data_IF_156546170546
#
_entry.id   IF_156546170546
#
_cell.length_a   1.000
_cell.length_b   1.000
_cell.length_c   1.000
_cell.angle_alpha   90.00
_cell.angle_beta   90.00
_cell.angle_gamma   90.00
#
_symmetry.space_group_name_H-M   'P 1'
#
loop_
_entity.id
_entity.type
_entity.pdbx_description
1 polymer ?
#
# COMPACT_ATOMS: atom_id res chain seq x y z
N UNK A 1 -64.38 -19.63 -29.04
CA UNK A 1 -64.38 -18.96 -28.27
C UNK A 1 -63.52 -18.83 -27.48
N UNK A 2 -61.74 -18.56 -27.44
CA UNK A 2 -61.17 -18.66 -26.59
C UNK A 2 -61.64 -18.05 -25.51
N UNK A 3 -61.33 -18.30 -24.19
CA UNK A 3 -61.10 -17.96 -22.68
C UNK A 3 -60.44 -16.78 -22.48
N UNK A 4 -61.37 -15.65 -21.66
CA UNK A 4 -60.72 -14.64 -21.03
C UNK A 4 -59.32 -14.86 -20.62
N UNK A 5 -58.40 -14.30 -21.20
CA UNK A 5 -57.11 -13.93 -20.39
C UNK A 5 -57.39 -13.14 -19.34
N UNK A 6 -56.46 -13.99 -17.97
CA UNK A 6 -57.16 -13.28 -16.77
C UNK A 6 -55.74 -12.05 -16.60
N UNK A 7 -55.84 -10.72 -16.00
CA UNK A 7 -54.95 -10.06 -16.08
C UNK A 7 -53.55 -10.08 -15.02
N UNK A 8 -52.11 -9.77 -15.55
CA UNK A 8 -51.25 -10.79 -14.63
C UNK A 8 -51.31 -9.73 -13.49
N UNK A 9 -50.93 -10.08 -11.78
CA UNK A 9 -51.31 -9.56 -11.03
C UNK A 9 -50.08 -8.32 -11.31
N UNK A 10 -50.36 -7.31 -10.61
CA UNK A 10 -48.91 -5.83 -9.99
C UNK A 10 -47.69 -6.56 -9.53
N UNK A 11 -46.84 -6.50 -10.88
CA UNK A 11 -45.32 -6.00 -10.40
C UNK A 11 -45.61 -5.83 -9.12
N UNK A 12 -45.04 -5.87 -7.88
CA UNK A 12 -44.85 -4.82 -6.80
C UNK A 12 -43.13 -4.49 -7.16
N UNK A 13 -42.81 -3.17 -7.21
CA UNK A 13 -41.77 -2.76 -6.99
C UNK A 13 -40.57 -2.98 -6.38
N UNK A 14 -39.55 -3.63 -7.09
CA UNK A 14 -38.08 -4.11 -6.60
C UNK A 14 -37.99 -3.11 -5.36
N UNK A 15 -37.29 -3.46 -3.95
CA UNK A 15 -37.12 -3.08 -3.22
C UNK A 15 -35.93 -2.13 -3.38
N UNK A 16 -35.62 -1.05 -3.15
CA UNK A 16 -34.53 -0.12 -3.48
C UNK A 16 -33.13 -0.51 -3.32
N UNK A 17 -32.43 -0.79 -4.31
CA UNK A 17 -30.69 -1.37 -3.91
C UNK A 17 -30.44 -0.35 -3.09
N UNK A 18 -30.37 -0.78 -2.30
CA UNK A 18 -29.06 0.38 -0.93
C UNK A 18 -28.09 0.25 -1.87
N UNK A 19 -27.15 1.14 -1.34
CA UNK A 19 -25.97 1.57 -2.37
C UNK A 19 -25.01 0.69 -1.77
N UNK A 20 -24.13 -0.25 -2.35
CA UNK A 20 -23.35 -1.22 -1.66
C UNK A 20 -22.23 -0.52 -1.33
N UNK A 21 -21.76 -0.78 -0.12
CA UNK A 21 -20.68 0.36 0.77
C UNK A 21 -19.19 -0.16 -0.23
N UNK A 22 -18.14 0.98 -0.55
CA UNK A 22 -17.36 0.59 -1.04
C UNK A 22 -16.79 -0.48 -0.15
N UNK A 23 -16.01 -1.58 -0.90
CA UNK A 23 -14.95 -2.75 -0.16
C UNK A 23 -13.50 -1.79 0.34
N UNK A 24 -13.36 -1.33 1.48
CA UNK A 24 -12.21 -0.57 1.73
C UNK A 24 -10.83 -1.63 1.46
N UNK A 25 -9.95 -1.06 1.26
CA UNK A 25 -8.62 -2.03 0.56
C UNK A 25 -7.87 -1.88 1.89
N UNK A 26 -7.96 -2.86 2.54
CA UNK A 26 -6.69 -3.30 3.36
C UNK A 26 -5.35 -3.85 3.23
N UNK A 27 -4.27 -2.40 3.00
CA UNK A 27 -2.71 -3.11 2.42
C UNK A 27 -2.08 -3.32 3.64
N UNK A 28 -1.44 -4.66 3.70
CA UNK A 28 -0.67 -4.84 5.09
C UNK A 28 0.89 -4.09 4.32
N UNK A 29 1.36 -3.54 5.39
CA UNK A 29 2.35 -2.53 5.52
C UNK A 29 3.80 -3.08 5.71
N UNK A 30 4.63 -3.26 4.43
CA UNK A 30 5.63 -4.12 4.40
C UNK A 30 5.24 -6.50 5.05
N UNK A 31 4.32 -6.19 4.53
CA UNK A 31 3.69 -7.29 5.34
C UNK A 31 2.97 -7.53 6.13
N UNK A 32 2.56 -8.54 7.37
CA UNK A 32 2.28 -8.27 8.51
C UNK A 32 3.31 -8.53 9.77
N UNK A 33 4.16 -7.26 9.52
CA UNK A 33 5.42 -7.41 10.39
C UNK A 33 4.71 -7.04 11.79
N UNK A 34 3.85 -7.09 12.29
CA UNK A 34 3.68 -7.59 13.71
C UNK A 34 3.83 -8.89 13.98
N UNK A 35 3.29 -9.58 13.19
CA UNK A 35 3.77 -11.12 13.54
C UNK A 35 5.24 -11.25 13.05
N UNK A 36 5.80 -10.49 12.02
CA UNK A 36 7.26 -11.39 11.86
C UNK A 36 8.08 -10.39 10.73
N UNK A 37 9.16 -10.43 10.82
CA UNK A 37 10.16 -9.36 10.50
C UNK A 37 9.65 -8.65 9.00
N UNK A 38 9.61 -7.12 8.91
CA UNK A 38 8.86 -6.42 7.87
C UNK A 38 9.97 -6.47 6.58
N UNK A 39 9.07 -6.36 5.55
CA UNK A 39 9.75 -6.96 4.19
C UNK A 39 10.58 -8.06 4.26
N UNK A 40 10.04 -9.22 4.41
CA UNK A 40 10.60 -10.43 4.61
C UNK A 40 9.30 -11.31 3.89
N UNK A 41 9.80 -12.78 3.74
CA UNK A 41 8.82 -13.60 3.31
C UNK A 41 7.84 -13.92 4.31
N UNK A 42 8.27 -14.52 5.81
CA UNK A 42 7.98 -14.90 6.62
C UNK A 42 6.26 -13.42 7.19
N UNK A 43 6.81 -12.47 6.42
CA UNK A 43 5.51 -11.67 6.59
C UNK A 43 4.68 -11.26 6.29
N UNK A 44 5.23 -11.77 4.36
CA UNK A 44 3.93 -11.75 3.73
C UNK A 44 3.03 -12.85 3.56
N UNK A 45 3.61 -14.03 3.98
CA UNK A 45 2.51 -15.45 3.84
C UNK A 45 2.15 -14.97 5.55
N UNK A 46 2.65 -14.43 6.42
CA UNK A 46 1.20 -14.21 7.82
C UNK A 46 -0.19 -13.25 7.32
N UNK A 47 0.93 -12.47 6.18
CA UNK A 47 -0.33 -11.40 6.01
C UNK A 47 -1.17 -12.10 4.63
N UNK A 48 -0.83 -12.86 4.11
CA UNK A 48 -1.93 -13.87 3.23
C UNK A 48 -2.83 -14.56 4.23
N UNK A 49 -2.01 -15.26 5.30
CA UNK A 49 -2.94 -16.21 6.19
C UNK A 49 -3.43 -15.37 6.83
N UNK A 50 -3.71 -14.11 7.04
CA UNK A 50 -4.55 -13.24 7.80
C UNK A 50 -5.59 -12.60 7.11
N UNK A 51 -6.04 -13.24 5.60
CA UNK A 51 -6.89 -12.84 4.44
C UNK A 51 -6.33 -11.22 4.35
N UNK A 52 -5.35 -10.68 4.15
CA UNK A 52 -4.97 -9.58 3.38
C UNK A 52 -5.16 -10.01 1.90
N UNK A 53 -5.60 -9.38 1.25
CA UNK A 53 -5.52 -8.83 -0.35
C UNK A 53 -4.87 -8.72 -1.20
N UNK A 54 -4.43 -7.30 -0.38
CA UNK A 54 -3.16 -6.22 -0.41
C UNK A 54 -2.22 -6.54 -0.21
N UNK A 55 -0.78 -6.32 -0.49
CA UNK A 55 0.54 -6.43 0.27
C UNK A 55 1.36 -5.50 -0.47
N UNK A 56 1.79 -4.66 0.90
CA UNK A 56 2.49 -3.11 0.41
C UNK A 56 4.13 -3.97 0.31
N UNK A 57 5.03 -3.71 -0.16
CA UNK A 57 6.71 -3.83 0.14
C UNK A 57 7.49 -2.64 -0.84
N UNK A 58 8.62 -2.29 0.07
CA UNK A 58 9.72 -1.58 -0.42
C UNK A 58 10.55 -2.00 -1.05
N UNK A 59 10.87 -0.88 -2.35
CA UNK A 59 12.07 -1.70 -3.60
C UNK A 59 13.36 -0.89 -3.76
N UNK A 60 14.18 -1.47 -3.69
CA UNK A 60 15.74 -0.97 -3.77
C UNK A 60 16.50 -2.03 -4.93
N UNK A 61 17.72 -1.40 -5.50
CA UNK A 61 18.41 -2.14 -6.18
C UNK A 61 19.77 -2.07 -5.29
N UNK A 62 20.46 -3.27 -6.01
CA UNK A 62 21.55 -3.62 -5.23
C UNK A 62 22.82 -3.15 -5.88
N UNK A 63 23.92 -3.39 -5.74
CA UNK A 63 25.46 -2.94 -6.65
C UNK A 63 25.22 -3.51 -8.08
N UNK A 64 24.88 -4.68 -7.95
CA UNK A 64 24.86 -5.92 -8.98
C UNK A 64 23.63 -5.88 -9.71
N UNK A 65 22.66 -4.80 -9.72
CA UNK A 65 21.25 -4.99 -10.28
C UNK A 65 20.03 -5.86 -9.66
N UNK A 66 20.12 -6.32 -8.55
CA UNK A 66 19.10 -6.92 -8.02
C UNK A 66 18.50 -6.71 -7.05
N UNK A 67 16.97 -6.40 -7.43
CA UNK A 67 15.86 -5.91 -7.05
C UNK A 67 15.56 -6.46 -5.52
N UNK A 68 15.34 -6.11 -4.48
CA UNK A 68 15.06 -6.17 -3.04
C UNK A 68 14.32 -5.26 -2.05
N UNK A 69 14.16 -6.48 -1.16
CA UNK A 69 13.02 -5.98 -0.23
C UNK A 69 13.34 -5.12 0.84
N UNK A 70 13.63 -3.82 0.87
CA UNK A 70 13.71 -3.32 1.96
C UNK A 70 13.23 -1.58 2.32
N UNK A 71 13.14 -1.53 3.72
CA UNK A 71 12.33 0.07 3.75
C UNK A 71 13.27 0.74 3.54
N UNK A 72 14.40 0.87 4.56
CA UNK A 72 15.37 2.09 4.87
C UNK A 72 16.50 1.57 3.11
N UNK A 73 17.15 2.90 2.92
CA UNK A 73 18.31 2.60 1.73
C UNK A 73 19.41 2.11 2.39
N UNK A 74 19.54 1.56 3.97
CA UNK A 74 20.28 0.38 4.38
C UNK A 74 19.84 -0.27 5.36
N UNK A 75 20.66 -1.46 5.61
CA UNK A 75 20.43 -2.56 6.61
C UNK A 75 20.48 -2.42 7.64
N UNK A 76 20.88 -1.53 8.18
CA UNK A 76 21.53 -1.42 9.78
C UNK A 76 20.28 -1.77 11.04
N UNK A 77 18.70 -1.10 10.66
CA UNK A 77 18.07 -1.10 11.30
C UNK A 77 16.96 -2.39 11.45
N UNK A 78 16.80 -3.32 10.55
CA UNK A 78 16.25 -4.28 10.14
C UNK A 78 17.80 -5.62 10.10
N UNK A 79 18.55 -5.52 9.74
CA UNK A 79 19.27 -6.70 9.72
C UNK A 79 20.22 -6.89 11.16
N UNK A 80 21.11 -8.08 10.90
CA UNK A 80 22.11 -8.28 12.06
C UNK A 80 23.34 -8.98 11.40
N UNK A 81 24.33 -9.29 12.00
CA UNK A 81 25.13 -10.08 11.79
C UNK A 81 24.93 -11.07 11.86
N UNK A 82 25.26 -12.45 11.11
CA UNK A 82 24.77 -13.57 11.40
C UNK A 82 25.01 -14.12 12.91
N UNK A 83 25.98 -13.62 13.85
CA UNK A 83 25.99 -14.02 15.33
C UNK A 83 24.87 -13.16 16.60
N UNK A 84 24.13 -12.41 15.34
CA UNK A 84 22.94 -11.88 16.11
C UNK A 84 23.32 -10.44 16.35
N UNK A 85 24.75 -10.05 16.38
CA UNK A 85 25.26 -8.64 16.88
C UNK A 85 24.71 -7.49 15.88
N UNK A 86 24.74 -6.22 16.51
CA UNK A 86 24.62 -4.87 15.86
C UNK A 86 25.35 -5.04 14.63
N UNK A 87 25.15 -4.34 13.65
CA UNK A 87 25.74 -4.23 12.21
C UNK A 87 26.84 -2.95 12.60
N UNK A 88 27.99 -2.79 12.61
CA UNK A 88 29.08 -1.36 12.64
C UNK A 88 29.17 -0.87 10.94
N UNK A 89 29.13 0.52 11.39
CA UNK A 89 29.07 1.15 10.11
C UNK A 89 27.90 1.01 8.66
N UNK A 90 27.77 1.98 8.26
CA UNK A 90 26.31 1.95 7.69
C UNK A 90 26.86 1.28 6.39
N UNK A 91 25.50 0.18 6.16
CA UNK A 91 25.75 -0.91 4.88
C UNK A 91 24.45 -0.02 4.26
N UNK A 92 24.62 0.55 3.37
CA UNK A 92 23.53 0.74 1.91
C UNK A 92 23.93 -0.28 0.68
N UNK A 93 22.11 -0.58 0.68
CA UNK A 93 21.80 -1.46 -0.16
C UNK A 93 22.49 -1.15 -1.57
N UNK A 94 22.41 0.14 -2.37
CA UNK A 94 23.30 0.15 -3.19
C UNK A 94 24.39 0.50 -3.63
N UNK A 95 25.32 0.21 -2.65
CA UNK A 95 26.79 -0.12 -2.62
C UNK A 95 26.78 -1.69 -2.40
N UNK A 96 26.17 -2.51 -2.66
CA UNK A 96 26.31 -4.05 -1.66
C UNK A 96 25.68 -4.99 -2.68
N UNK A 97 26.59 -6.20 -3.26
CA UNK A 97 25.86 -7.08 -4.10
C UNK A 97 24.83 -7.92 -3.29
N UNK A 98 24.14 -8.49 -3.99
CA UNK A 98 22.88 -9.25 -3.54
C UNK A 98 23.69 -10.56 -2.55
N UNK A 99 24.73 -10.99 -2.99
CA UNK A 99 25.50 -11.93 -2.48
C UNK A 99 26.34 -11.53 -0.99
N UNK A 100 26.66 -10.00 -1.00
CA UNK A 100 27.01 -9.55 0.30
C UNK A 100 25.64 -9.00 1.69
N UNK A 101 24.52 -9.15 1.02
CA UNK A 101 23.23 -9.03 1.29
C UNK A 101 22.75 -10.27 2.32
N UNK A 102 23.30 -11.53 1.57
CA UNK A 102 22.93 -12.71 2.04
C UNK A 102 23.65 -12.87 3.32
N UNK A 103 25.25 -11.93 3.52
CA UNK A 103 25.76 -12.78 4.89
C UNK A 103 25.16 -12.09 5.99
N UNK A 104 24.08 -11.13 6.16
CA UNK A 104 23.21 -10.52 7.14
C UNK A 104 21.70 -11.53 7.42
N UNK A 105 21.30 -11.84 8.91
CA UNK A 105 20.06 -11.71 9.10
C UNK A 105 18.80 -11.05 9.26
N UNK A 106 18.13 -10.74 8.58
CA UNK A 106 16.98 -10.01 8.67
C UNK A 106 15.63 -10.56 9.69
N UNK A 107 16.10 -11.52 9.93
CA UNK A 107 15.20 -12.36 11.08
C UNK A 107 15.30 -12.39 12.33
N UNK A 108 16.46 -12.63 12.93
CA UNK A 108 16.99 -12.80 14.57
C UNK A 108 16.65 -11.41 15.45
N UNK A 109 16.49 -10.51 15.34
CA UNK A 109 16.01 -9.25 15.85
C UNK A 109 14.76 -9.43 16.25
N UNK A 110 13.82 -10.31 15.07
CA UNK A 110 12.73 -10.76 15.59
C UNK A 110 11.92 -11.84 16.62
N UNK A 111 13.14 -12.22 16.75
CA UNK A 111 13.11 -13.94 17.55
C UNK A 111 14.26 -15.22 17.41
N UNK A 112 14.03 -16.10 17.45
CA UNK A 112 14.82 -17.27 17.26
C UNK A 112 13.62 -17.84 16.11
N UNK A 113 12.24 -17.63 16.05
CA UNK A 113 11.72 -18.16 15.01
C UNK A 113 12.14 -17.80 13.74
N UNK A 114 12.21 -16.56 13.76
CA UNK A 114 12.93 -15.54 12.19
C UNK A 114 14.37 -15.86 11.93
N UNK A 115 15.25 -16.82 12.96
CA UNK A 115 16.70 -16.87 12.46
C UNK A 115 16.97 -17.63 11.36
N UNK A 116 18.08 -17.30 10.59
CA UNK A 116 17.91 -17.22 9.26
C UNK A 116 17.42 -16.61 7.58
N UNK A 117 16.38 -15.47 8.39
CA UNK A 117 15.89 -15.18 7.56
C UNK A 117 16.61 -14.18 6.53
N UNK A 118 16.43 -14.44 5.45
CA UNK A 118 17.09 -13.51 4.19
C UNK A 118 16.48 -12.12 3.49
N UNK A 119 16.84 -11.42 3.31
CA UNK A 119 16.42 -10.34 2.21
C UNK A 119 15.70 -10.96 1.16
N UNK A 120 14.58 -10.98 1.08
CA UNK A 120 13.73 -10.94 -0.43
C UNK A 120 14.36 -10.35 -1.22
N UNK A 121 14.13 -11.08 -2.50
CA UNK A 121 14.22 -10.79 -4.18
C UNK A 121 12.84 -10.10 -4.25
N UNK A 122 12.55 -9.24 -5.19
CA UNK A 122 11.41 -8.49 -6.10
C UNK A 122 10.97 -9.79 -6.68
N UNK A 123 11.73 -10.64 -6.90
CA UNK A 123 11.17 -12.02 -7.94
C UNK A 123 10.28 -12.50 -7.26
N UNK A 124 11.07 -12.89 -6.17
CA UNK A 124 10.97 -14.15 -5.02
C UNK A 124 9.25 -13.42 -4.26
N UNK A 125 9.16 -12.29 -3.93
CA UNK A 125 8.16 -11.75 -3.49
C UNK A 125 6.73 -11.73 -4.32
N UNK A 126 7.41 -11.08 -5.91
CA UNK A 126 5.87 -11.15 -6.72
C UNK A 126 5.55 -12.27 -7.29
N UNK A 127 6.40 -13.50 -7.48
CA UNK A 127 6.12 -14.81 -7.37
C UNK A 127 4.83 -15.23 -6.43
N UNK A 128 5.58 -15.05 -5.12
CA UNK A 128 4.52 -15.35 -3.85
C UNK A 128 3.53 -14.47 -4.31
N UNK A 129 3.39 -13.42 -4.51
CA UNK A 129 2.22 -12.58 -4.67
C UNK A 129 1.11 -13.09 -5.73
N UNK A 130 1.75 -13.92 -6.52
CA UNK A 130 0.81 -14.83 -7.67
C UNK A 130 0.26 -16.12 -7.14
N UNK A 131 1.06 -16.71 -6.14
CA UNK A 131 0.81 -17.93 -5.84
C UNK A 131 -0.66 -17.85 -5.06
N UNK A 132 -0.31 -17.07 -4.19
CA UNK A 132 -0.90 -16.67 -2.86
C UNK A 132 -2.26 -15.55 -3.31
N UNK A 133 -2.53 -15.48 -4.90
CA UNK A 133 -3.83 -14.53 -4.94
C UNK A 133 -3.63 -13.35 -4.63
N UNK A 134 -2.78 -12.69 -4.25
CA UNK A 134 -3.03 -11.16 -3.51
C UNK A 134 -2.65 -10.41 -4.51
N UNK A 135 -2.89 -8.83 -4.48
CA UNK A 135 -2.13 -7.59 -5.05
C UNK A 135 -1.16 -7.32 -4.52
N UNK A 136 -0.10 -7.31 -4.84
CA UNK A 136 1.31 -6.62 -4.92
C UNK A 136 1.45 -4.87 -4.93
N UNK A 137 1.37 -4.24 -3.74
CA UNK A 137 1.34 -2.96 -3.49
C UNK A 137 3.05 -2.28 -3.88
N UNK A 138 3.78 -1.89 -4.79
CA UNK A 138 4.97 -2.01 -5.00
C UNK A 138 5.31 -0.46 -5.02
N UNK A 139 5.94 -0.23 -3.54
CA UNK A 139 6.64 0.75 -3.25
C UNK A 139 8.11 1.14 -4.04
N UNK A 140 8.29 2.30 -5.07
CA UNK A 140 9.45 2.26 -5.80
C UNK A 140 10.08 3.21 -4.77
N UNK A 141 11.18 3.09 -3.36
CA UNK A 141 11.81 3.88 -3.18
C UNK A 141 12.67 4.28 -3.98
N UNK A 142 13.58 4.99 -2.98
CA UNK A 142 15.24 5.93 -3.76
C UNK A 142 15.12 6.50 -5.30
N UNK A 143 15.94 6.99 -5.69
CA UNK A 143 15.54 7.84 -7.27
C UNK A 143 16.24 6.47 -8.16
N UNK A 144 15.22 5.97 -8.70
CA UNK A 144 15.49 4.58 -9.69
C UNK A 144 15.73 5.17 -10.84
N UNK A 145 16.36 4.57 -11.71
CA UNK A 145 16.58 4.78 -13.39
C UNK A 145 15.25 4.53 -14.00
N UNK A 146 15.01 4.77 -15.37
CA UNK A 146 14.09 4.44 -16.01
C UNK A 146 14.65 2.96 -16.14
N UNK A 147 15.65 2.48 -16.56
CA UNK A 147 15.61 1.38 -17.02
C UNK A 147 15.34 0.13 -15.78
N UNK A 148 15.94 0.28 -14.53
CA UNK A 148 15.35 0.18 -13.25
C UNK A 148 13.93 0.06 -13.22
N UNK A 149 13.26 0.76 -13.39
CA UNK A 149 11.88 1.00 -13.10
C UNK A 149 10.63 -0.37 -13.85
N UNK A 150 11.59 -0.31 -15.47
CA UNK A 150 10.93 -1.21 -16.58
C UNK A 150 11.60 -3.05 -16.54
N UNK A 151 12.83 -3.00 -15.21
CA UNK A 151 13.34 -4.07 -15.07
C UNK A 151 12.29 -4.63 -13.83
N UNK A 152 11.61 -3.86 -13.17
CA UNK A 152 10.44 -4.09 -11.96
C UNK A 152 9.26 -4.30 -12.96
N UNK A 153 8.81 -3.75 -13.85
CA UNK A 153 7.73 -4.13 -14.53
C UNK A 153 8.04 -5.21 -15.24
N UNK A 154 9.21 -5.20 -16.08
CA UNK A 154 9.22 -6.71 -16.84
C UNK A 154 9.04 -7.80 -15.96
N UNK A 155 9.76 -8.06 -14.68
CA UNK A 155 9.56 -9.18 -13.79
C UNK A 155 8.21 -9.30 -13.04
N UNK A 156 7.49 -8.14 -12.95
CA UNK A 156 5.72 -8.07 -12.93
C UNK A 156 5.05 -8.80 -13.96
N UNK A 157 5.21 -8.53 -15.44
CA UNK A 157 4.66 -9.33 -16.87
C UNK A 157 5.28 -10.61 -16.48
N UNK A 158 6.94 -11.19 -16.27
CA UNK A 158 6.93 -12.30 -16.15
C UNK A 158 6.06 -13.07 -15.35
N UNK A 159 5.62 -12.56 -13.88
CA UNK A 159 4.96 -13.14 -13.26
C UNK A 159 3.76 -13.16 -13.43
N UNK A 160 2.99 -12.51 -15.04
CA UNK A 160 1.58 -12.79 -15.35
C UNK A 160 1.23 -11.81 -14.07
N UNK A 161 1.42 -10.88 -13.65
CA UNK A 161 0.73 -10.08 -12.23
C UNK A 161 0.79 -8.31 -12.79
N UNK A 162 0.87 -8.00 -14.29
CA UNK A 162 0.69 -6.82 -14.83
C UNK A 162 -0.58 -5.85 -14.85
N UNK A 163 -1.67 -6.88 -14.88
CA UNK A 163 -3.16 -6.66 -14.72
C UNK A 163 -3.40 -5.98 -13.07
N UNK A 164 -2.83 -6.78 -12.41
CA UNK A 164 -2.97 -6.67 -11.11
C UNK A 164 -1.80 -5.78 -10.11
N UNK A 165 -0.60 -4.96 -10.36
CA UNK A 165 0.35 -4.44 -9.57
C UNK A 165 -0.28 -2.81 -9.25
N UNK A 166 -0.18 -2.65 -8.50
CA UNK A 166 -0.18 -1.67 -8.23
C UNK A 166 1.12 -0.92 -7.69
N UNK A 167 1.35 0.42 -8.34
CA UNK A 167 2.58 1.22 -7.94
C UNK A 167 2.85 2.34 -7.57
N UNK A 168 3.32 2.52 -6.62
CA UNK A 168 3.05 3.62 -5.48
C UNK A 168 4.47 4.53 -5.50
N UNK A 169 4.90 5.73 -5.57
CA UNK A 169 5.49 6.26 -4.75
C UNK A 169 5.63 7.32 -4.29
N UNK A 170 6.50 8.30 -3.84
CA UNK A 170 6.23 9.77 -2.87
C UNK A 170 6.52 10.71 -4.18
N UNK A 171 5.50 11.71 -4.16
CA UNK A 171 5.37 13.16 -4.60
C UNK A 171 7.08 13.62 -5.17
N UNK A 172 8.09 13.43 -4.40
CA UNK A 172 9.59 13.59 -4.78
C UNK A 172 10.02 12.53 -6.04
N UNK A 173 9.54 11.60 -6.03
CA UNK A 173 9.75 10.97 -6.76
C UNK A 173 8.69 10.20 -8.00
N UNK A 174 7.63 11.36 -8.46
CA UNK A 174 6.81 11.80 -9.43
C UNK A 174 7.40 11.18 -10.88
N UNK A 175 8.53 10.91 -11.33
CA UNK A 175 9.34 10.71 -12.61
C UNK A 175 9.08 9.02 -12.59
N UNK A 176 9.41 8.17 -11.30
CA UNK A 176 9.48 6.78 -11.42
C UNK A 176 7.88 6.40 -11.77
N UNK A 177 6.71 7.22 -11.41
CA UNK A 177 5.62 6.59 -11.54
C UNK A 177 5.01 7.32 -13.27
N UNK A 178 5.78 8.31 -13.43
CA UNK A 178 5.74 8.79 -14.89
C UNK A 178 6.13 7.23 -15.96
N UNK A 179 7.57 6.94 -15.46
CA UNK A 179 7.51 5.65 -16.20
C UNK A 179 7.56 5.20 -16.29
N UNK A 180 7.05 4.17 -15.32
CA UNK A 180 5.34 3.01 -15.28
C UNK A 180 4.07 3.58 -16.17
N UNK A 181 3.93 5.12 -16.66
CA UNK A 181 2.44 5.09 -16.69
C UNK A 181 2.72 4.94 -18.06
N UNK A 182 3.94 5.57 -19.24
CA UNK A 182 4.38 5.53 -20.12
C UNK A 182 4.78 4.56 -20.69
N UNK A 183 5.25 3.56 -19.88
CA UNK A 183 5.39 1.91 -20.49
C UNK A 183 4.15 1.00 -20.58
N UNK A 184 2.92 1.05 -19.42
CA UNK A 184 2.15 0.37 -19.14
C UNK A 184 0.85 1.91 -19.01
N UNK A 185 0.07 2.23 -20.27
CA UNK A 185 -1.00 3.56 -19.79
C UNK A 185 -2.12 2.79 -18.80
N UNK A 186 -2.48 1.58 -18.69
CA UNK A 186 -3.91 0.72 -17.69
C UNK A 186 -2.81 1.19 -16.43
N UNK A 187 -1.79 0.88 -16.56
CA UNK A 187 -0.95 0.56 -14.79
C UNK A 187 -1.83 1.85 -13.54
N UNK A 188 -2.29 0.85 -12.57
CA UNK A 188 -2.57 1.28 -11.36
C UNK A 188 -1.46 1.88 -10.94
N UNK A 189 -1.73 3.36 -10.31
CA UNK A 189 -1.17 4.11 -10.08
C UNK A 189 -1.12 4.98 -8.37
N UNK A 190 -0.45 5.12 -7.53
CA UNK A 190 -0.93 5.55 -6.35
C UNK A 190 -0.04 6.97 -5.74
N UNK A 191 0.02 7.65 -5.81
CA UNK A 191 1.04 9.15 -5.68
C UNK A 191 1.02 9.06 -3.69
N UNK A 192 2.20 9.14 -3.36
CA UNK A 192 2.59 8.91 -2.52
C UNK A 192 2.65 10.45 -1.51
N UNK A 193 2.17 11.00 -0.38
CA UNK A 193 2.20 12.06 -0.19
C UNK A 193 2.12 12.52 1.35
N UNK A 194 2.65 13.53 2.33
CA UNK A 194 2.86 13.44 3.85
C UNK A 194 1.47 14.50 3.81
N UNK A 195 0.95 15.40 2.40
CA UNK A 195 -0.46 16.35 2.43
C UNK A 195 -1.32 16.12 1.32
N UNK A 196 -2.54 16.42 1.25
CA UNK A 196 -3.47 16.34 0.43
C UNK A 196 -3.60 18.26 0.02
N UNK A 197 -2.96 18.80 -0.58
CA UNK A 197 -3.09 19.98 -1.30
C UNK A 197 -3.54 20.23 -3.05
N UNK A 198 -3.70 21.66 -3.39
CA UNK A 198 -3.77 21.42 -5.02
C UNK A 198 -2.51 20.53 -5.85
N UNK A 199 -1.30 20.90 -5.33
CA UNK A 199 0.02 20.59 -5.69
C UNK A 199 -0.11 19.18 -5.70
N UNK A 200 -0.74 18.29 -4.70
CA UNK A 200 -0.57 17.07 -4.59
C UNK A 200 -1.51 16.44 -5.78
N UNK A 201 -2.69 17.10 -5.63
CA UNK A 201 -3.68 16.78 -6.61
C UNK A 201 -3.50 17.07 -8.07
N UNK A 202 -2.18 18.20 -8.57
CA UNK A 202 -1.62 18.47 -9.91
C UNK A 202 -1.10 17.85 -9.98
N UNK A 203 -0.20 17.09 -9.54
CA UNK A 203 1.18 16.17 -9.80
C UNK A 203 0.17 15.15 -10.45
N UNK A 204 -0.65 14.01 -9.14
CA UNK A 204 -1.70 12.92 -9.16
C UNK A 204 -2.24 13.22 -10.79
N UNK A 205 -2.80 14.16 -11.09
CA UNK A 205 -3.37 14.06 -12.83
C UNK A 205 -2.38 14.63 -13.96
N UNK A 206 -0.78 14.28 -13.77
CA UNK A 206 0.02 13.85 -14.61
C UNK A 206 -0.07 12.63 -14.83
N UNK A 207 -0.16 11.72 -14.06
CA UNK A 207 -0.01 10.11 -14.11
C UNK A 207 -1.49 9.45 -14.50
N UNK A 208 -2.57 10.56 -14.92
CA UNK A 208 -4.02 9.98 -15.67
C UNK A 208 -3.72 9.84 -16.70
N UNK A 209 -4.28 8.81 -17.59
CA UNK A 209 -3.86 8.46 -19.10
C UNK A 209 -5.37 8.29 -19.37
N UNK A 210 -6.57 8.23 -19.08
CA UNK A 210 -7.85 8.25 -18.77
C UNK A 210 -7.68 6.34 -19.11
N UNK A 211 -7.21 5.50 -18.91
CA UNK A 211 -6.87 4.44 -19.18
C UNK A 211 -6.83 3.73 -17.06
N UNK A 212 -6.16 3.89 -16.75
CA UNK A 212 -5.59 3.74 -15.44
C UNK A 212 -6.43 4.13 -14.44
N UNK A 213 -6.39 3.78 -13.16
CA UNK A 213 -6.69 3.76 -12.10
C UNK A 213 -5.32 4.64 -11.20
N UNK A 214 -5.69 6.15 -10.61
CA UNK A 214 -4.42 7.02 -10.12
C UNK A 214 -5.65 7.32 -8.60
N UNK A 215 -4.75 6.94 -7.68
CA UNK A 215 -4.80 7.72 -6.54
C UNK A 215 -4.23 8.41 -6.11
N UNK A 216 -4.49 9.06 -5.03
CA UNK A 216 -3.73 10.13 -3.65
C UNK A 216 -3.51 9.01 -2.60
N UNK A 217 -2.46 8.75 -2.06
CA UNK A 217 -2.40 7.59 -1.01
C UNK A 217 -1.53 8.90 -0.02
N UNK A 218 -2.25 9.36 1.00
CA UNK A 218 -1.89 10.09 1.54
C UNK A 218 -1.73 10.10 3.31
N UNK A 219 -0.54 10.58 3.93
CA UNK A 219 -0.39 10.56 5.29
C UNK A 219 -2.08 10.80 5.71
N UNK A 220 -2.35 9.69 6.99
CA UNK A 220 -3.98 9.88 7.56
C UNK A 220 -3.86 11.33 8.10
N UNK A 221 -2.88 11.95 8.67
CA UNK A 221 -3.51 13.32 9.15
C UNK A 221 -3.44 14.56 8.61
N UNK A 222 -3.48 14.29 6.98
CA UNK A 222 -4.09 15.44 5.65
C UNK A 222 -5.14 14.89 5.74
N UNK A 223 -5.93 14.00 6.10
CA UNK A 223 -7.26 13.92 5.53
C UNK A 223 -8.43 15.39 6.36
N UNK A 224 -8.91 15.14 6.03
CA UNK A 224 -10.00 16.35 6.01
C UNK A 224 -11.19 16.66 5.28
N UNK A 225 -12.16 17.58 5.49
CA UNK A 225 -13.18 17.46 4.81
C UNK A 225 -13.08 18.44 3.27
N UNK A 226 -12.19 19.49 3.50
CA UNK A 226 -11.60 20.23 2.42
C UNK A 226 -10.61 19.37 1.67
N UNK A 227 -9.82 18.81 1.93
CA UNK A 227 -9.01 17.93 1.49
C UNK A 227 -9.64 16.64 0.27
N UNK A 228 -10.56 15.95 0.86
CA UNK A 228 -11.20 14.99 0.69
C UNK A 228 -12.17 15.91 -1.10
N UNK A 229 -12.64 16.87 -0.13
CA UNK A 229 -13.65 17.56 -1.38
C UNK A 229 -12.60 17.71 -2.78
N UNK A 230 -11.80 18.72 -2.38
CA UNK A 230 -10.43 18.47 -3.37
C UNK A 230 -10.02 17.64 -4.23
N UNK A 231 -10.01 15.98 -3.71
CA UNK A 231 -10.02 15.29 -4.40
C UNK A 231 -10.78 14.38 -4.97
N UNK A 232 -11.88 14.65 -4.62
CA UNK A 232 -13.17 14.33 -5.28
C UNK A 232 -14.02 15.06 -6.42
N UNK A 233 -13.55 16.28 -6.25
CA UNK A 233 -13.31 17.39 -7.53
C UNK A 233 -12.52 17.36 -8.77
N UNK A 234 -11.58 16.34 -8.09
CA UNK A 234 -10.45 15.93 -9.16
C UNK A 234 -10.55 15.20 -9.99
N UNK A 235 -11.51 13.99 -9.81
CA UNK A 235 -12.13 12.38 -9.52
C UNK A 235 -10.65 11.57 -9.10
N UNK A 236 -10.31 11.50 -7.94
CA UNK A 236 -9.52 11.17 -7.51
C UNK A 236 -9.15 10.80 -5.89
N UNK A 237 -10.07 9.26 -6.48
CA UNK A 237 -9.64 8.36 -4.47
C UNK A 237 -8.62 8.52 -3.80
N UNK A 238 -8.61 8.57 -2.51
CA UNK A 238 -8.19 8.69 -1.63
C UNK A 238 -7.43 7.35 -0.72
N UNK A 239 -6.45 6.73 -1.35
CA UNK A 239 -5.89 5.90 0.33
C UNK A 239 -4.88 6.49 1.30
N UNK A 240 -4.79 5.75 2.28
CA UNK A 240 -4.11 6.53 3.81
C UNK A 240 -3.03 5.68 4.29
N UNK A 241 -2.19 6.50 5.03
CA UNK A 241 -0.74 5.16 5.58
C UNK A 241 -1.00 6.42 6.78
N UNK A 242 0.41 5.35 7.68
CA UNK A 242 -0.51 4.57 8.05
C UNK A 242 -1.28 4.60 9.72
N UNK A 243 -2.11 3.59 9.15
CA UNK A 243 -3.44 3.71 9.98
C UNK A 243 -3.68 1.93 11.07
N UNK A 244 -3.31 2.27 12.49
CA UNK A 244 -3.17 1.06 13.21
C UNK A 244 -4.47 1.15 14.50
N UNK A 245 -5.61 1.75 14.19
CA UNK A 245 -6.51 2.04 15.21
C UNK A 245 -7.48 2.16 14.59
N UNK A 246 -9.04 0.94 15.26
CA UNK A 246 -9.72 0.50 14.14
C UNK A 246 -11.03 2.03 14.41
N UNK A 247 -11.06 2.78 15.52
CA UNK A 247 -11.81 4.19 15.72
C UNK A 247 -11.19 5.28 14.54
N UNK A 248 -10.01 5.40 14.20
CA UNK A 248 -9.37 6.24 13.41
C UNK A 248 -9.74 5.51 11.65
N UNK A 249 -9.52 4.39 11.52
CA UNK A 249 -10.18 3.82 10.36
C UNK A 249 -11.53 4.21 9.83
N UNK A 250 -12.56 3.41 10.76
CA UNK A 250 -14.22 4.06 10.65
C UNK A 250 -14.46 5.02 10.34
N UNK A 251 -13.60 6.40 10.66
CA UNK A 251 -13.63 7.35 10.69
C UNK A 251 -13.51 8.16 9.65
N UNK A 252 -12.23 7.43 9.18
CA UNK A 252 -11.58 7.82 7.86
C UNK A 252 -12.03 7.22 6.71
N UNK A 253 -12.91 5.99 6.49
CA UNK A 253 -13.72 5.29 5.80
C UNK A 253 -15.04 6.54 5.71
N UNK A 254 -15.96 6.48 7.06
CA UNK A 254 -16.49 7.66 6.68
C UNK A 254 -16.86 8.93 6.37
N UNK A 255 -15.56 9.45 6.15
CA UNK A 255 -15.23 10.57 4.74
C UNK A 255 -14.45 10.22 3.59
N UNK A 256 -15.04 8.67 3.46
CA UNK A 256 -14.54 8.76 2.25
C UNK A 256 -13.12 8.15 1.40
N UNK A 257 -12.24 7.35 2.37
CA UNK A 257 -11.29 7.24 2.16
C UNK A 257 -11.33 5.40 2.05
N UNK A 258 -11.07 4.94 0.73
CA UNK A 258 -11.13 4.03 -0.08
C UNK A 258 -9.75 2.66 0.16
N UNK A 259 -9.17 3.02 0.53
CA UNK A 259 -8.07 2.19 1.32
C UNK A 259 -6.95 2.36 2.52
N UNK A 260 -6.45 1.38 2.88
CA UNK A 260 -5.82 1.97 4.60
C UNK A 260 -4.73 0.39 4.59
N UNK A 261 -3.30 1.37 4.58
CA UNK A 261 -2.22 0.94 4.41
C UNK A 261 -1.95 0.73 6.29
N UNK A 262 -1.76 -0.36 6.55
CA UNK A 262 -1.93 -0.73 8.52
C UNK A 262 -0.45 -1.87 8.68
N UNK A 263 -0.24 -1.44 10.14
CA UNK A 263 0.59 -2.94 10.63
C UNK A 263 -0.33 -3.63 11.17
N UNK A 264 -1.35 -3.10 11.69
CA UNK A 264 -2.15 -3.81 12.93
C UNK A 264 -3.55 -4.13 12.29
N UNK A 265 -4.37 -4.11 11.43
CA UNK A 265 -5.58 -3.89 11.32
C UNK A 265 -6.04 -5.15 10.46
N UNK A 266 -6.42 -5.91 10.89
CA UNK A 266 -6.88 -7.28 9.83
C UNK A 266 -8.25 -6.92 8.97
N UNK A 267 -8.32 -7.09 7.77
CA UNK A 267 -9.41 -7.17 6.88
C UNK A 267 -10.34 -7.51 7.89
N UNK A 268 -11.14 -6.35 7.72
CA UNK A 268 -12.67 -6.53 8.06
C UNK A 268 -14.10 -6.48 7.09
N UNK A 269 -14.68 -7.35 7.16
CA UNK A 269 -16.08 -7.16 6.11
C UNK A 269 -16.59 -6.20 6.91
N UNK A 270 -16.55 -4.49 6.65
CA UNK A 270 -17.25 -3.82 7.14
C UNK A 270 -18.89 -3.42 7.40
N UNK A 271 -19.29 -3.91 8.60
CA UNK A 271 -20.29 -4.29 9.03
C UNK A 271 -21.23 -2.63 9.53
N UNK A 272 -19.68 -2.04 9.93
CA UNK A 272 -20.47 -0.78 10.53
C UNK A 272 -21.52 -0.09 10.13
N UNK A 273 -22.50 0.40 10.80
CA UNK A 273 -23.14 1.53 10.20
C UNK A 273 -22.30 2.65 9.71
N UNK A 274 -22.35 3.94 8.60
CA UNK A 274 -21.19 5.28 8.20
C UNK A 274 -21.35 5.84 9.50
N UNK A 275 -20.58 6.31 10.25
CA UNK A 275 -20.28 7.41 11.22
C UNK A 275 -20.97 8.72 10.62
N UNK A 276 -21.42 9.66 11.44
CA UNK A 276 -21.90 10.83 11.01
C UNK A 276 -20.63 12.05 10.65
N UNK A 277 -20.61 12.26 9.56
CA UNK A 277 -19.49 13.38 8.96
C UNK A 277 -18.80 13.87 10.08
N UNK A 278 -19.87 14.88 10.82
CA UNK A 278 -19.15 15.34 11.94
C UNK A 278 -18.09 15.20 13.48
N UNK A 279 -18.89 13.66 13.89
CA UNK A 279 -17.99 12.49 14.57
C UNK A 279 -16.87 12.23 13.99
N UNK A 280 -17.16 11.90 12.84
CA UNK A 280 -15.34 11.75 12.12
C UNK A 280 -14.46 12.12 11.81
N UNK A 281 -14.97 13.47 11.63
CA UNK A 281 -14.30 14.75 11.48
C UNK A 281 -13.05 14.66 12.70
N UNK A 282 -13.86 15.38 13.96
CA UNK A 282 -13.36 15.50 15.02
C UNK A 282 -12.47 13.97 15.67
N UNK A 283 -12.91 12.76 15.14
CA UNK A 283 -11.77 11.75 15.43
C UNK A 283 -10.56 11.94 14.23
N UNK A 284 -10.51 12.17 12.99
CA UNK A 284 -9.22 12.02 12.41
C UNK A 284 -8.74 13.82 12.69
N UNK A 285 -9.58 14.79 13.33
CA UNK A 285 -8.49 15.92 13.89
C UNK A 285 -8.00 15.49 15.74
N UNK A 286 -8.13 14.87 16.23
CA UNK A 286 -7.60 14.14 17.73
C UNK A 286 -6.57 13.67 17.39
N UNK A 287 -6.45 12.55 16.59
CA UNK A 287 -5.73 11.96 15.91
C UNK A 287 -4.41 12.26 15.43
N UNK A 288 -4.56 13.48 14.65
CA UNK A 288 -3.32 14.47 13.82
C UNK A 288 -2.75 15.45 14.90
N UNK A 289 -3.47 15.79 15.79
CA UNK A 289 -2.85 16.23 17.42
C UNK A 289 -2.39 15.76 17.71
N UNK A 290 -2.81 14.38 18.64
CA UNK A 290 -1.87 13.37 18.63
C UNK A 290 -0.28 13.09 18.06
N UNK A 291 -0.21 13.01 17.04
CA UNK A 291 0.71 12.77 16.04
C UNK A 291 1.92 13.62 16.08
N UNK A 292 1.33 14.97 15.81
CA UNK A 292 2.07 16.22 15.87
C UNK A 292 2.94 16.55 17.38
N UNK A 293 2.19 16.21 18.09
CA UNK A 293 2.54 15.72 20.02
C UNK A 293 3.92 14.69 20.15
N UNK A 294 3.95 13.24 19.24
CA UNK A 294 4.58 12.49 19.35
C UNK A 294 5.80 12.76 18.46
N UNK A 295 5.39 13.31 17.13
CA UNK A 295 6.82 14.00 16.15
C UNK A 295 7.66 14.90 17.11
N UNK A 296 7.12 15.75 18.01
CA UNK A 296 8.09 16.89 18.41
C UNK A 296 9.37 15.98 19.31
N UNK A 297 8.85 14.70 19.69
CA UNK A 297 9.59 13.94 21.08
C UNK A 297 10.39 13.08 20.52
N UNK A 298 10.49 12.73 19.50
CA UNK A 298 11.73 12.10 18.88
C UNK A 298 12.78 12.95 18.35
N UNK A 299 14.17 12.81 19.04
CA UNK A 299 15.16 13.50 18.73
C UNK A 299 15.88 13.02 17.38
#
# INVERSE_FOLDING_TARGET
>A
PQPPVEPEPPVEPEPPVEPEMPVIRYVAHRGYHVQAPENTMPAFAAAAEAGYQFLESDVHFTKDGVAVLCHDSTINATARNADGSKIVGVKSIQFMTYEELLQYDFGIAAGEAYLGTRIPTFREWIAFCREADVTPYIELKSSMTTEQVQTLMQLVEEAGMTDRAVWISFTWNLRMLQDVVAANPEAEVGLLSNGLANTTVAMAKTLQTGQNRVFLDVLHTAVNRLSMQLAAQAGLEVEVYTVNDEELADALTSLGVVGITTNTLLPAVTTAEPMQLQDAEAIVARFAQDFTMTSELEP
#
